data_IF_931473616981
#
_entry.id   IF_931473616981
#
_cell.length_a   1.000
_cell.length_b   1.000
_cell.length_c   1.000
_cell.angle_alpha   90.00
_cell.angle_beta   90.00
_cell.angle_gamma   90.00
#
_symmetry.space_group_name_H-M   'P 1'
#
loop_
_entity.id
_entity.type
_entity.pdbx_description
1 polymer ?
#
# COMPACT_ATOMS: atom_id res chain seq x y z
N UNK A 1 -31.77 16.36 11.73
CA UNK A 1 -30.30 15.88 11.50
C UNK A 1 -30.60 14.89 11.67
N UNK A 2 -30.67 13.62 10.59
CA UNK A 2 -30.45 12.32 10.27
C UNK A 2 -29.04 11.55 11.26
N UNK A 3 -29.05 10.47 12.65
CA UNK A 3 -28.26 10.16 13.13
C UNK A 3 -27.39 9.80 11.92
N UNK A 4 -25.80 10.31 11.90
CA UNK A 4 -25.09 9.91 11.11
C UNK A 4 -24.43 8.26 11.02
N UNK A 5 -24.69 7.10 10.77
CA UNK A 5 -24.68 5.77 10.75
C UNK A 5 -23.55 5.45 11.22
N UNK A 6 -23.11 5.29 12.92
CA UNK A 6 -21.20 5.00 12.94
C UNK A 6 -21.43 3.69 12.07
N UNK A 7 -19.75 3.64 11.50
CA UNK A 7 -19.15 3.23 10.61
C UNK A 7 -18.71 2.19 11.18
N UNK A 8 -18.88 0.56 10.46
CA UNK A 8 -18.88 -0.58 11.71
C UNK A 8 -17.35 -0.60 11.89
N UNK A 9 -17.50 -1.37 13.09
CA UNK A 9 -16.22 -2.12 13.49
C UNK A 9 -15.22 -3.31 12.63
N UNK A 10 -14.23 -3.19 12.22
CA UNK A 10 -13.72 -4.18 11.53
C UNK A 10 -12.53 -5.17 12.59
N UNK A 11 -11.80 -5.83 12.55
CA UNK A 11 -11.12 -6.93 13.00
C UNK A 11 -9.81 -6.15 13.18
N UNK A 12 -9.23 -6.26 14.31
CA UNK A 12 -7.63 -5.85 14.41
C UNK A 12 -6.45 -6.86 13.94
N UNK A 13 -5.25 -6.28 13.79
CA UNK A 13 -4.41 -7.53 13.38
C UNK A 13 -4.36 -8.45 14.13
N UNK A 14 -3.50 -9.67 13.23
CA UNK A 14 -3.40 -11.07 14.59
C UNK A 14 -2.22 -11.02 15.24
N UNK A 15 -2.98 -11.62 16.17
CA UNK A 15 -1.76 -11.39 17.51
C UNK A 15 -0.32 -12.55 17.45
N UNK A 16 -0.25 -13.19 16.52
CA UNK A 16 0.96 -14.58 15.91
C UNK A 16 1.41 -13.70 15.09
N UNK A 17 2.75 -13.81 14.97
CA UNK A 17 3.65 -13.63 13.69
C UNK A 17 4.73 -14.30 13.82
N UNK A 18 5.18 -14.62 12.63
CA UNK A 18 6.25 -15.13 12.51
C UNK A 18 6.99 -14.96 11.20
N UNK A 19 7.98 -16.08 10.62
CA UNK A 19 9.04 -15.92 9.38
C UNK A 19 7.95 -16.93 8.33
N UNK A 20 8.25 -16.50 7.03
CA UNK A 20 7.24 -17.90 6.32
C UNK A 20 8.29 -18.81 6.14
N UNK A 21 7.63 -20.23 5.73
CA UNK A 21 8.12 -21.30 6.17
C UNK A 21 8.28 -21.61 4.38
N UNK A 22 8.44 -21.29 3.69
CA UNK A 22 8.87 -21.38 2.08
C UNK A 22 9.89 -20.75 1.76
N UNK A 23 10.20 -19.73 2.44
CA UNK A 23 11.78 -19.53 1.65
C UNK A 23 12.63 -18.81 2.97
N UNK A 24 13.45 -17.96 3.34
CA UNK A 24 14.13 -17.07 3.82
C UNK A 24 13.85 -15.48 3.42
N UNK A 25 13.57 -14.49 4.11
CA UNK A 25 13.16 -13.30 3.83
C UNK A 25 14.75 -12.72 3.88
N UNK A 26 15.15 -12.21 2.38
CA UNK A 26 16.67 -11.65 2.32
C UNK A 26 17.18 -10.19 3.23
N UNK A 27 18.33 -9.99 3.74
CA UNK A 27 18.15 -9.20 4.28
C UNK A 27 18.08 -7.97 3.70
N UNK A 28 17.72 -6.56 3.94
CA UNK A 28 17.05 -5.67 3.26
C UNK A 28 15.73 -5.79 2.82
N UNK A 29 15.06 -6.75 2.99
CA UNK A 29 13.40 -6.54 2.63
C UNK A 29 12.82 -5.07 3.24
N UNK A 30 11.91 -4.95 2.36
CA UNK A 30 10.92 -4.00 2.74
C UNK A 30 9.33 -4.46 2.51
N UNK A 31 8.66 -4.22 3.35
CA UNK A 31 7.42 -4.13 3.53
C UNK A 31 6.66 -2.97 3.10
N UNK A 32 6.53 -2.87 1.50
CA UNK A 32 6.33 -1.55 1.03
C UNK A 32 4.54 -1.14 1.52
N UNK A 33 3.96 -1.49 2.44
CA UNK A 33 2.59 -1.01 2.86
C UNK A 33 1.87 -1.75 4.06
N UNK A 34 2.06 -0.74 5.34
CA UNK A 34 0.95 -1.21 6.23
C UNK A 34 0.74 0.58 6.80
N UNK A 35 -0.19 0.17 7.46
CA UNK A 35 -0.74 1.16 8.27
C UNK A 35 -0.65 1.29 10.28
N UNK A 36 -0.69 2.73 10.69
CA UNK A 36 -0.59 2.37 12.26
C UNK A 36 -1.73 3.24 12.20
N UNK A 37 -2.47 3.04 13.56
CA UNK A 37 -3.87 3.27 13.84
C UNK A 37 -4.04 3.95 15.35
N UNK A 38 -3.89 4.45 15.44
CA UNK A 38 -3.94 5.69 16.85
C UNK A 38 -5.78 5.61 16.92
N UNK A 39 -6.22 5.99 18.98
CA UNK A 39 -7.28 6.01 19.13
C UNK A 39 -7.59 7.48 19.59
N UNK A 40 -9.05 7.85 18.84
CA UNK A 40 -9.42 9.31 19.94
C UNK A 40 -8.79 9.16 21.56
N UNK A 41 -9.01 10.44 21.91
CA UNK A 41 -9.19 11.46 21.31
C UNK A 41 -7.72 12.15 20.96
N UNK A 42 -6.41 11.53 21.31
CA UNK A 42 -5.21 11.50 20.36
C UNK A 42 -5.55 11.73 19.40
N UNK A 43 -5.54 10.74 18.17
CA UNK A 43 -5.76 10.50 16.51
C UNK A 43 -6.95 10.44 16.61
N UNK A 44 -7.86 11.68 16.58
CA UNK A 44 -9.28 11.28 15.75
C UNK A 44 -9.77 11.12 14.72
N UNK A 45 -10.98 10.06 14.49
CA UNK A 45 -10.90 9.55 13.34
C UNK A 45 -12.19 10.70 12.17
N UNK A 46 -12.27 10.75 11.25
CA UNK A 46 -12.42 11.78 10.36
C UNK A 46 -13.83 11.10 10.24
N UNK A 47 -15.03 12.32 9.91
CA UNK A 47 -16.42 11.93 9.72
C UNK A 47 -16.30 11.49 8.40
N UNK A 48 -17.63 10.31 8.90
CA UNK A 48 -17.34 9.84 7.18
C UNK A 48 -16.69 8.65 6.30
N UNK A 49 -15.94 8.61 7.67
CA UNK A 49 -14.70 7.12 7.30
C UNK A 49 -15.77 5.69 7.30
N UNK A 50 -15.58 4.91 6.43
CA UNK A 50 -16.32 3.49 5.70
C UNK A 50 -15.93 2.38 7.09
N UNK A 51 -15.12 2.53 8.04
CA UNK A 51 -14.84 1.44 8.88
C UNK A 51 -14.41 2.27 10.14
N UNK A 52 -14.26 1.20 11.49
CA UNK A 52 -13.86 2.00 12.53
C UNK A 52 -13.01 0.92 12.83
N UNK A 53 -11.84 0.98 12.67
CA UNK A 53 -10.55 0.27 13.48
C UNK A 53 -10.51 -0.24 15.03
N UNK A 54 -9.97 -0.73 15.36
CA UNK A 54 -9.10 -0.78 16.37
C UNK A 54 -7.81 -0.11 16.57
N UNK A 55 -7.27 -0.01 17.57
CA UNK A 55 -5.19 0.54 17.96
C UNK A 55 -4.42 -0.67 16.87
N UNK A 56 -3.76 -0.33 16.25
CA UNK A 56 -2.62 -1.15 15.42
C UNK A 56 -1.53 -0.08 15.62
N UNK A 57 -0.86 -0.11 16.87
CA UNK A 57 0.35 0.69 17.31
C UNK A 57 1.36 0.36 16.35
N UNK A 58 2.64 1.47 16.36
CA UNK A 58 3.96 1.20 15.70
C UNK A 58 4.35 -0.18 16.32
N UNK A 59 4.29 -0.05 17.83
CA UNK A 59 5.78 -0.87 17.86
C UNK A 59 4.38 -2.83 17.73
N UNK A 60 3.69 -2.68 17.38
CA UNK A 60 3.46 -4.02 17.31
C UNK A 60 3.26 -4.44 15.59
N UNK A 61 3.56 -2.89 14.62
CA UNK A 61 4.23 -3.44 13.60
C UNK A 61 5.73 -3.43 13.43
N UNK A 62 6.32 -2.64 14.01
CA UNK A 62 7.55 -3.42 14.41
C UNK A 62 8.35 -4.53 14.62
N UNK A 63 7.52 -4.96 15.64
CA UNK A 63 7.47 -6.48 16.32
C UNK A 63 6.66 -7.52 14.95
N UNK A 64 6.55 -7.26 14.04
CA UNK A 64 5.64 -7.61 13.31
C UNK A 64 6.83 -8.27 12.19
N UNK A 65 7.54 -6.68 11.67
CA UNK A 65 8.72 -6.51 10.87
C UNK A 65 9.30 -7.52 11.12
N UNK A 66 9.70 -7.11 12.47
CA UNK A 66 11.29 -8.56 13.10
C UNK A 66 10.66 -9.53 13.26
N UNK A 67 9.13 -10.55 13.43
CA UNK A 67 8.95 -11.34 13.38
C UNK A 67 9.01 -12.34 12.26
N UNK A 68 8.74 -11.34 10.96
CA UNK A 68 8.97 -11.88 9.85
C UNK A 68 9.95 -11.95 8.66
N UNK A 69 11.09 -11.16 9.40
CA UNK A 69 12.24 -11.04 8.91
C UNK A 69 12.79 -9.69 8.11
N UNK A 70 11.24 -8.67 8.38
CA UNK A 70 11.66 -7.56 7.30
C UNK A 70 13.28 -6.33 8.06
N UNK A 71 13.39 -6.18 7.03
CA UNK A 71 14.28 -5.02 7.71
C UNK A 71 13.53 -3.55 7.90
N UNK A 72 12.90 -2.89 6.67
CA UNK A 72 12.26 -1.98 6.54
C UNK A 72 10.79 -1.78 6.58
N UNK A 73 10.00 -1.28 6.52
CA UNK A 73 9.48 -0.45 6.83
C UNK A 73 8.31 0.55 5.52
N UNK A 74 7.25 0.81 4.93
CA UNK A 74 6.69 1.67 4.45
C UNK A 74 5.46 1.72 5.13
N UNK A 75 5.02 2.81 5.87
CA UNK A 75 3.84 3.07 6.43
C UNK A 75 3.00 4.07 5.46
N UNK A 76 1.82 4.09 5.02
CA UNK A 76 0.97 4.77 4.11
C UNK A 76 -0.22 4.82 5.33
N UNK A 77 -0.14 6.49 5.14
CA UNK A 77 -1.20 7.15 6.04
C UNK A 77 -2.89 6.34 5.41
N UNK A 78 -3.46 6.02 6.67
CA UNK A 78 -4.93 5.60 6.42
C UNK A 78 -5.56 5.94 6.36
N UNK A 79 -7.06 5.81 6.16
CA UNK A 79 -8.23 6.64 5.68
C UNK A 79 -8.78 6.88 6.66
N UNK A 80 -9.13 5.99 7.61
CA UNK A 80 -9.63 6.62 8.90
C UNK A 80 -9.16 7.98 9.76
N UNK A 81 -7.78 8.34 9.37
CA UNK A 81 -7.48 9.62 9.66
C UNK A 81 -7.58 10.59 8.76
N UNK A 82 -7.99 10.51 7.53
CA UNK A 82 -7.68 11.26 6.89
C UNK A 82 -6.55 12.07 6.22
N UNK A 83 -6.53 13.74 6.17
CA UNK A 83 -5.44 14.28 6.02
C UNK A 83 -4.86 14.60 7.10
N UNK A 84 -4.77 14.07 8.36
CA UNK A 84 -4.02 14.41 9.61
C UNK A 84 -2.97 13.15 9.59
N UNK A 85 -1.90 13.41 9.49
CA UNK A 85 -0.67 12.73 9.15
C UNK A 85 -0.07 12.63 10.64
N UNK A 86 -0.53 13.08 11.70
CA UNK A 86 0.08 13.60 13.05
C UNK A 86 0.82 12.03 13.28
N UNK A 87 -0.03 10.72 13.49
CA UNK A 87 0.69 9.66 13.76
C UNK A 87 1.86 9.18 12.92
N UNK A 88 1.29 9.39 12.11
CA UNK A 88 2.37 9.06 10.71
C UNK A 88 3.73 9.60 10.92
N UNK A 89 3.87 11.31 11.39
CA UNK A 89 4.97 11.85 11.27
C UNK A 89 5.99 11.36 12.32
N UNK A 90 5.02 10.98 13.70
CA UNK A 90 5.35 11.16 14.88
C UNK A 90 6.16 9.38 14.73
N UNK A 91 5.37 8.38 14.20
CA UNK A 91 6.08 7.07 13.91
C UNK A 91 7.18 7.18 13.02
N UNK A 92 7.17 7.57 12.30
CA UNK A 92 8.40 7.89 10.92
C UNK A 92 9.27 8.44 11.91
N UNK A 93 9.08 9.66 12.61
CA UNK A 93 10.48 10.73 13.13
C UNK A 93 11.15 9.42 14.05
N UNK A 94 10.18 9.04 14.68
CA UNK A 94 10.72 7.59 15.64
C UNK A 94 11.79 6.54 15.60
N UNK A 95 11.36 6.37 13.77
CA UNK A 95 11.96 5.06 13.01
C UNK A 95 12.38 5.46 12.11
N UNK A 96 13.26 6.39 12.01
CA UNK A 96 13.49 7.16 10.66
C UNK A 96 14.77 5.78 9.81
N UNK A 97 15.53 5.20 10.45
CA UNK A 97 16.35 4.09 10.10
C UNK A 97 15.53 3.36 9.13
N UNK A 98 14.59 2.86 9.65
CA UNK A 98 13.37 1.64 9.22
C UNK A 98 12.18 1.53 8.13
N UNK A 99 11.86 3.22 8.68
CA UNK A 99 10.89 3.69 7.85
C UNK A 99 10.45 4.38 7.07
N UNK A 100 9.75 4.72 6.06
CA UNK A 100 8.91 5.55 5.62
C UNK A 100 7.54 5.85 5.27
N UNK A 101 7.39 7.01 4.48
CA UNK A 101 5.92 7.17 4.83
C UNK A 101 5.26 7.63 3.69
N UNK A 102 4.02 7.65 3.26
CA UNK A 102 3.20 7.97 2.48
C UNK A 102 1.67 8.46 2.80
N UNK A 103 2.05 9.97 2.76
CA UNK A 103 0.90 11.03 3.10
C UNK A 103 -0.53 11.33 2.70
N UNK A 104 -1.29 11.86 3.07
CA UNK A 104 -2.44 12.54 2.28
C UNK A 104 -2.53 13.86 3.14
N UNK A 105 -2.39 14.39 1.81
CA UNK A 105 -2.50 15.68 2.47
C UNK A 105 -3.54 16.84 0.98
N UNK A 106 -4.14 17.92 1.24
CA UNK A 106 -4.82 18.61 0.17
C UNK A 106 -3.83 19.69 -0.05
N UNK A 107 -4.77 20.00 -1.65
CA UNK A 107 -3.39 20.84 -2.09
C UNK A 107 -3.04 21.80 -2.01
N UNK A 108 -4.12 22.66 -1.39
CA UNK A 108 -3.37 24.34 -0.63
C UNK A 108 -2.79 23.58 0.86
N UNK A 109 -1.58 22.43 1.35
CA UNK A 109 -1.05 21.97 2.34
C UNK A 109 -0.16 22.86 2.23
N UNK A 110 0.09 23.74 3.31
CA UNK A 110 1.74 25.06 3.46
C UNK A 110 2.71 24.25 3.15
N UNK A 111 3.40 24.96 2.51
CA UNK A 111 5.17 24.75 2.29
C UNK A 111 5.75 23.98 3.80
N UNK A 112 5.32 24.57 4.69
CA UNK A 112 5.99 24.62 6.09
C UNK A 112 5.77 23.24 6.62
N UNK A 113 4.73 22.64 6.76
CA UNK A 113 4.43 21.46 6.58
C UNK A 113 4.56 20.28 5.50
N UNK A 114 4.42 20.38 4.23
CA UNK A 114 4.93 19.66 3.33
C UNK A 114 6.61 19.43 3.60
N UNK A 115 7.56 20.51 3.57
CA UNK A 115 8.59 20.38 4.39
C UNK A 115 8.78 19.20 5.92
N UNK A 116 8.13 19.90 6.77
CA UNK A 116 8.04 18.89 7.67
C UNK A 116 7.82 17.12 7.33
N UNK A 117 6.68 17.22 6.76
CA UNK A 117 6.50 15.70 6.39
C UNK A 117 7.78 15.33 5.61
N UNK A 118 8.31 16.08 4.81
CA UNK A 118 9.29 15.03 4.06
C UNK A 118 10.95 15.27 4.69
N UNK A 119 10.93 15.78 6.05
CA UNK A 119 11.66 15.99 6.65
C UNK A 119 11.52 14.86 7.94
N UNK A 120 9.99 14.13 7.99
CA UNK A 120 9.82 13.11 8.81
C UNK A 120 10.14 11.94 8.01
N UNK A 121 10.42 11.46 6.73
CA UNK A 121 10.43 10.30 6.34
C UNK A 121 9.47 9.95 5.24
N UNK A 122 8.68 10.78 4.70
CA UNK A 122 7.52 10.77 3.80
C UNK A 122 8.13 11.13 2.47
N UNK A 123 8.05 10.11 1.26
CA UNK A 123 8.34 9.52 0.01
C UNK A 123 7.69 10.07 -0.99
N UNK A 124 6.03 10.55 -0.90
CA UNK A 124 4.84 10.06 -1.56
C UNK A 124 3.67 10.17 -1.13
N UNK A 125 2.50 10.49 -2.09
CA UNK A 125 1.21 10.95 -1.73
C UNK A 125 0.79 9.94 -2.11
N UNK A 126 -0.89 9.34 -1.48
CA UNK A 126 -1.80 8.75 -1.98
C UNK A 126 -2.88 9.44 -2.08
N UNK A 127 -3.35 8.71 -3.49
CA UNK A 127 -5.21 9.11 -3.81
C UNK A 127 -5.57 7.99 -3.85
N UNK A 128 -6.53 7.69 -3.08
CA UNK A 128 -7.80 6.64 -2.58
C UNK A 128 -9.21 7.18 -3.39
N UNK A 129 -9.55 6.37 -4.07
CA UNK A 129 -11.35 7.06 -4.41
C UNK A 129 -11.68 5.41 -3.78
N UNK A 130 -11.30 4.36 -2.87
CA UNK A 130 -12.22 3.38 -2.15
C UNK A 130 -13.10 3.44 -1.09
N UNK A 131 -12.03 4.49 -0.10
CA UNK A 131 -12.58 4.44 1.08
C UNK A 131 -12.66 5.99 1.27
N UNK A 132 -13.76 6.13 2.43
CA UNK A 132 -14.01 7.86 2.32
C UNK A 132 -12.61 8.24 3.34
N UNK A 133 -12.03 9.46 3.04
CA UNK A 133 -11.04 10.31 3.75
C UNK A 133 -10.10 10.31 3.00
N UNK A 134 -10.10 9.37 1.64
CA UNK A 134 -9.16 9.87 0.86
C UNK A 134 -9.32 10.68 -0.50
N UNK A 135 -8.63 11.06 -1.27
CA UNK A 135 -8.34 12.10 -2.43
C UNK A 135 -8.43 11.65 -3.24
N UNK A 136 -9.73 12.00 -4.43
CA UNK A 136 -9.90 11.64 -5.69
C UNK A 136 -8.78 12.12 -6.72
N UNK A 137 -9.39 11.46 -8.27
CA UNK A 137 -8.44 11.60 -9.42
C UNK A 137 -8.63 13.16 -9.99
N UNK A 138 -9.68 13.65 -9.58
CA UNK A 138 -9.95 15.21 -10.04
C UNK A 138 -8.85 16.20 -10.37
N UNK A 139 -8.00 16.25 -9.41
CA UNK A 139 -6.82 16.75 -9.88
C UNK A 139 -5.00 16.04 -9.54
N UNK A 140 -5.20 14.94 -10.03
CA UNK A 140 -4.22 14.29 -10.16
C UNK A 140 -2.74 14.93 -11.17
N UNK A 141 -3.16 15.44 -11.79
CA UNK A 141 -1.87 16.27 -12.94
C UNK A 141 -1.34 17.56 -11.31
N UNK A 142 -2.09 18.02 -10.87
CA UNK A 142 -1.70 19.21 -9.79
C UNK A 142 -0.97 18.43 -8.32
N UNK A 143 -0.94 16.57 -7.95
CA UNK A 143 -0.72 16.32 -7.22
C UNK A 143 0.60 15.65 -7.69
N UNK A 144 0.59 15.20 -9.33
CA UNK A 144 1.57 15.18 -9.81
C UNK A 144 2.95 16.61 -9.85
N UNK A 145 2.64 17.36 -10.45
CA UNK A 145 3.75 18.71 -10.19
C UNK A 145 3.55 18.48 -8.57
N UNK A 146 2.86 18.52 -7.50
CA UNK A 146 3.34 18.66 -6.22
C UNK A 146 4.55 18.02 -5.80
N UNK A 147 4.16 16.73 -5.84
CA UNK A 147 4.97 15.43 -5.98
C UNK A 147 6.39 15.23 -6.51
N UNK A 148 6.61 15.83 -7.82
CA UNK A 148 7.41 16.49 -9.08
C UNK A 148 8.71 17.73 -7.86
N UNK A 149 8.15 18.69 -7.65
CA UNK A 149 8.49 19.54 -6.60
C UNK A 149 9.07 19.15 -5.12
N UNK A 150 8.47 17.74 -4.97
CA UNK A 150 9.19 17.44 -3.49
C UNK A 150 10.16 16.04 -3.81
N UNK A 151 10.64 16.15 -4.78
CA UNK A 151 10.57 14.40 -5.64
C UNK A 151 10.00 12.98 -5.03
N UNK A 152 8.37 12.97 -4.49
CA UNK A 152 8.21 12.25 -4.20
C UNK A 152 7.24 11.61 -5.50
N UNK A 153 6.77 9.83 -5.20
CA UNK A 153 5.44 9.83 -6.02
C UNK A 153 4.34 9.34 -5.56
N UNK A 154 3.44 9.21 -6.50
CA UNK A 154 2.17 8.71 -6.21
C UNK A 154 1.79 7.74 -5.64
N UNK A 155 0.65 7.42 -4.85
CA UNK A 155 0.17 5.88 -5.02
C UNK A 155 -1.04 5.74 -5.02
N UNK A 156 -1.90 4.90 -5.85
CA UNK A 156 -3.04 4.81 -5.99
C UNK A 156 -4.16 3.83 -5.71
N UNK A 157 -4.65 4.27 -4.73
CA UNK A 157 -5.95 2.84 -4.39
C UNK A 157 -7.07 3.13 -5.07
N UNK A 158 -7.23 2.41 -6.32
CA UNK A 158 -8.36 2.38 -7.38
C UNK A 158 -8.35 0.99 -7.64
N UNK A 159 -10.00 0.51 -8.10
CA UNK A 159 -10.62 -0.60 -9.41
C UNK A 159 -9.44 -0.47 -10.40
N UNK A 160 -8.82 -1.47 -10.83
CA UNK A 160 -8.55 -1.71 -12.58
C UNK A 160 -9.79 -1.45 -13.50
N UNK A 161 -10.64 -1.63 -13.10
CA UNK A 161 -12.31 -1.54 -14.17
C UNK A 161 -11.80 0.38 -14.04
N UNK A 162 -11.51 0.91 -13.67
CA UNK A 162 -11.29 2.15 -14.20
C UNK A 162 -10.10 2.67 -14.58
N UNK A 163 -9.26 2.17 -14.77
CA UNK A 163 -8.23 2.28 -15.57
C UNK A 163 -8.02 2.60 -16.86
N UNK A 164 -9.16 2.15 -17.59
CA UNK A 164 -9.11 2.69 -18.68
C UNK A 164 -9.80 3.71 -19.07
N UNK A 165 -10.37 4.45 -18.50
CA UNK A 165 -10.48 5.71 -18.69
C UNK A 165 -9.76 6.88 -17.99
N UNK A 166 -8.57 6.05 -17.07
CA UNK A 166 -7.70 6.71 -16.78
C UNK A 166 -6.55 6.87 -17.30
N UNK A 167 -6.12 5.52 -18.13
CA UNK A 167 -4.92 5.53 -18.57
C UNK A 167 -4.02 6.37 -19.08
N UNK A 168 -5.11 7.13 -20.52
CA UNK A 168 -4.05 8.63 -21.15
C UNK A 168 -3.90 9.62 -20.03
N UNK A 169 -4.67 10.06 -19.15
CA UNK A 169 -3.47 10.60 -18.10
C UNK A 169 -2.58 10.48 -17.32
N UNK A 170 -2.56 9.17 -16.67
CA UNK A 170 -1.60 8.58 -15.60
C UNK A 170 -0.39 8.27 -16.51
N UNK A 171 -0.58 7.79 -17.93
CA UNK A 171 0.95 7.52 -18.43
C UNK A 171 1.48 8.98 -18.63
N UNK A 172 0.90 10.11 -18.42
CA UNK A 172 1.63 11.81 -18.59
C UNK A 172 2.13 12.11 -17.80
N UNK A 173 1.52 11.61 -16.32
CA UNK A 173 2.10 11.78 -15.00
C UNK A 173 3.87 12.09 -15.20
N UNK A 174 4.67 12.95 -14.38
CA UNK A 174 5.97 13.66 -14.67
C UNK A 174 6.69 13.20 -13.41
N UNK A 175 6.06 12.31 -12.75
CA UNK A 175 6.52 11.70 -11.58
C UNK A 175 6.10 10.11 -11.45
N UNK A 176 6.72 9.10 -10.74
CA UNK A 176 6.94 7.68 -10.85
C UNK A 176 5.38 7.22 -10.17
N UNK A 177 4.20 6.37 -10.54
CA UNK A 177 3.39 6.06 -9.49
C UNK A 177 2.87 4.41 -9.32
N UNK A 178 2.35 4.03 -8.64
CA UNK A 178 2.41 2.66 -7.93
C UNK A 178 0.96 2.37 -7.58
N UNK A 179 0.65 1.59 -8.35
CA UNK A 179 -1.02 1.12 -8.43
C UNK A 179 -0.94 -0.22 -7.42
N UNK A 180 -1.95 0.06 -6.17
CA UNK A 180 -1.75 -0.85 -4.65
C UNK A 180 -2.56 -2.11 -5.12
N UNK A 181 -2.49 -2.96 -4.30
CA UNK A 181 -3.32 -4.52 -4.59
C UNK A 181 -3.70 -4.85 -5.59
N UNK A 182 -2.75 -5.04 -6.47
CA UNK A 182 -3.12 -5.51 -7.96
C UNK A 182 -4.04 -4.88 -8.65
N UNK A 183 -4.70 -3.52 -8.40
CA UNK A 183 -5.37 -2.60 -8.76
C UNK A 183 -6.59 -3.12 -7.96
N UNK A 184 -6.97 -3.49 -6.77
CA UNK A 184 -7.78 -4.14 -6.19
C UNK A 184 -8.99 -4.77 -6.93
N UNK A 185 -8.32 -5.78 -8.02
CA UNK A 185 -9.28 -6.38 -9.46
C UNK A 185 -10.10 -7.50 -8.86
N UNK A 186 -10.93 -7.62 -8.64
CA UNK A 186 -12.11 -8.67 -8.72
C UNK A 186 -11.27 -10.07 -9.43
N UNK A 187 -10.80 -11.61 -9.37
CA UNK A 187 -10.51 -12.38 -9.71
C UNK A 187 -11.47 -13.15 -10.75
N UNK A 188 -12.43 -13.07 -9.53
CA UNK A 188 -13.60 -13.70 -11.07
C UNK A 188 -13.94 -13.00 -12.42
N UNK A 189 -13.33 -11.95 -12.43
CA UNK A 189 -13.35 -11.46 -13.77
C UNK A 189 -12.32 -11.73 -14.53
N UNK A 190 -11.52 -12.72 -14.43
CA UNK A 190 -10.70 -13.09 -15.51
C UNK A 190 -9.62 -12.29 -15.63
N UNK A 191 -7.84 -12.85 -16.24
CA UNK A 191 -7.04 -12.13 -16.85
C UNK A 191 -7.38 -10.99 -17.82
N UNK A 192 -8.15 -11.84 -18.84
CA UNK A 192 -8.90 -10.83 -19.97
C UNK A 192 -9.41 -9.88 -20.10
N UNK A 193 -9.71 -9.56 -18.67
CA UNK A 193 -10.77 -8.14 -18.46
C UNK A 193 -10.07 -6.96 -18.82
N UNK A 194 -10.48 -6.03 -19.54
CA UNK A 194 -9.94 -4.75 -20.22
C UNK A 194 -9.08 -3.95 -19.41
N UNK A 195 -9.85 -3.73 -18.11
CA UNK A 195 -9.11 -3.15 -17.24
C UNK A 195 -8.00 -3.73 -16.30
N UNK A 196 -7.98 -5.24 -15.84
CA UNK A 196 -6.75 -5.69 -15.91
C UNK A 196 -5.96 -5.81 -17.10
N UNK A 197 -5.60 -5.53 -18.10
CA UNK A 197 -5.05 -5.23 -19.12
C UNK A 197 -4.46 -4.35 -18.98
N UNK A 198 -5.52 -3.35 -18.66
CA UNK A 198 -4.70 -2.05 -18.82
C UNK A 198 -4.03 -1.43 -17.69
N UNK A 199 -4.07 -2.64 -16.53
CA UNK A 199 -2.90 -2.30 -15.64
C UNK A 199 -1.94 -3.35 -15.77
N UNK A 200 -1.54 -4.21 -16.58
CA UNK A 200 -0.87 -4.79 -17.26
C UNK A 200 0.21 -3.94 -18.32
N UNK A 201 -0.37 -3.40 -18.76
CA UNK A 201 0.03 -2.42 -20.13
C UNK A 201 0.64 -1.19 -19.09
N UNK A 202 -0.01 -0.21 -18.57
CA UNK A 202 0.65 0.68 -17.28
C UNK A 202 2.09 0.20 -16.91
N UNK A 203 2.06 -1.04 -16.59
CA UNK A 203 3.07 -1.90 -15.80
C UNK A 203 4.57 -2.09 -16.56
N UNK A 204 3.82 -2.73 -17.36
CA UNK A 204 5.26 -2.50 -18.58
C UNK A 204 5.58 -1.07 -19.14
N UNK A 205 5.04 0.08 -19.21
CA UNK A 205 5.32 0.95 -19.56
C UNK A 205 5.57 1.78 -18.79
N UNK A 206 6.13 1.64 -17.28
CA UNK A 206 6.87 1.99 -16.63
C UNK A 206 6.02 2.42 -15.00
N UNK A 207 4.57 1.89 -14.94
CA UNK A 207 4.39 2.51 -13.45
C UNK A 207 4.49 1.38 -12.58
N UNK A 208 4.02 1.49 -11.59
CA UNK A 208 4.86 0.56 -10.04
C UNK A 208 3.19 -0.41 -9.89
N UNK A 209 3.82 -1.57 -9.21
CA UNK A 209 2.21 -2.34 -9.17
C UNK A 209 2.69 -2.97 -7.62
N UNK A 210 1.98 -2.81 -6.62
CA UNK A 210 2.42 -3.48 -5.35
C UNK A 210 1.25 -4.71 -5.85
N UNK A 211 2.11 -6.18 -5.06
CA UNK A 211 1.70 -7.41 -5.40
C UNK A 211 0.80 -7.64 -3.75
N UNK A 212 0.23 -7.35 -3.53
CA UNK A 212 -0.39 -7.56 -2.18
C UNK A 212 -2.02 -7.57 -2.09
N UNK A 213 -2.36 -7.68 -1.00
CA UNK A 213 -4.19 -7.39 -0.74
C UNK A 213 -4.98 -8.90 -1.03
N UNK A 214 -4.29 -10.05 -1.54
CA UNK A 214 -4.88 -11.54 -2.26
C UNK A 214 -6.64 -10.83 -1.58
N UNK A 215 -6.97 -11.18 -0.01
CA UNK A 215 -7.88 -10.98 0.46
C UNK A 215 -8.76 -9.73 -0.39
N UNK A 216 -8.62 -8.57 -0.58
CA UNK A 216 -9.42 -7.73 -1.14
C UNK A 216 -9.86 -8.26 -3.26
N UNK A 217 -8.91 -8.86 -3.25
CA UNK A 217 -9.07 -8.78 -5.09
C UNK A 217 -9.38 -10.74 -5.50
N UNK A 218 -10.12 -11.27 -4.64
CA UNK A 218 -11.00 -12.76 -4.56
C UNK A 218 -12.20 -12.89 -2.92
N UNK A 219 -13.57 -13.24 -3.71
CA UNK A 219 -14.27 -13.85 -2.01
C UNK A 219 -13.74 -15.31 -2.09
N UNK A 220 -12.59 -16.21 -2.54
CA UNK A 220 -11.88 -17.37 -2.24
C UNK A 220 -11.59 -16.97 -1.12
N UNK A 221 -11.48 -17.93 -0.19
CA UNK A 221 -11.24 -18.05 1.38
C UNK A 221 -9.37 -18.23 1.13
N UNK A 222 -8.38 -18.09 2.34
CA UNK A 222 -7.10 -18.83 2.00
C UNK A 222 -7.31 -19.80 1.46
N UNK A 223 -5.58 -20.23 0.72
CA UNK A 223 -4.71 -19.22 0.09
C UNK A 223 -4.66 -18.43 -0.74
N UNK A 224 -6.03 -18.11 -0.96
CA UNK A 224 -6.12 -17.22 -2.28
C UNK A 224 -5.54 -17.28 -3.43
N UNK A 225 -5.77 -18.68 -3.88
CA UNK A 225 -4.98 -19.27 -5.34
C UNK A 225 -5.19 -18.75 -6.49
N UNK A 226 -6.57 -18.00 -6.63
CA UNK A 226 -6.98 -17.44 -8.28
C UNK A 226 -6.60 -16.50 -7.92
N UNK A 227 -5.74 -15.41 -7.13
CA UNK A 227 -4.57 -14.25 -7.74
C UNK A 227 -3.75 -14.75 -7.82
N UNK A 228 -3.33 -16.03 -8.08
CA UNK A 228 -1.87 -16.22 -8.64
C UNK A 228 -1.53 -16.34 -10.16
N UNK A 229 -2.43 -16.16 -10.99
CA UNK A 229 -2.35 -15.85 -12.80
C UNK A 229 -2.37 -14.54 -13.16
N UNK A 230 -3.11 -13.77 -11.82
CA UNK A 230 -3.38 -11.99 -11.99
C UNK A 230 -1.55 -11.56 -11.57
N UNK A 231 -1.08 -12.18 -10.22
CA UNK A 231 0.55 -11.88 -10.02
C UNK A 231 1.29 -12.33 -11.23
N UNK A 232 1.12 -13.72 -11.64
CA UNK A 232 2.30 -13.52 -12.90
C UNK A 232 2.15 -12.58 -14.11
N UNK A 233 0.58 -12.13 -14.07
CA UNK A 233 0.78 -11.63 -15.39
C UNK A 233 1.78 -9.91 -15.57
N UNK A 234 1.69 -9.61 -13.87
CA UNK A 234 2.20 -8.43 -13.69
C UNK A 234 3.43 -8.53 -13.40
N UNK A 235 4.16 -9.27 -12.92
CA UNK A 235 5.27 -10.20 -12.63
C UNK A 235 6.07 -10.42 -14.46
N UNK A 236 5.69 -10.50 -15.10
CA UNK A 236 5.99 -10.85 -16.46
C UNK A 236 6.18 -9.56 -17.37
N UNK A 237 4.83 -8.89 -17.19
CA UNK A 237 4.71 -7.70 -17.37
C UNK A 237 6.14 -6.25 -17.64
N UNK A 238 6.95 -6.57 -15.93
CA UNK A 238 7.81 -5.65 -15.49
C UNK A 238 7.82 -6.32 -14.27
N UNK A 239 8.83 -7.35 -13.68
CA UNK A 239 9.69 -7.54 -12.88
C UNK A 239 10.07 -6.22 -11.61
N UNK A 240 10.94 -6.03 -12.43
CA UNK A 240 11.19 -4.78 -12.53
C UNK A 240 10.61 -3.29 -11.93
N UNK A 241 9.86 -3.55 -11.76
CA UNK A 241 8.12 -2.39 -11.37
C UNK A 241 6.91 -3.41 -10.14
N UNK A 242 7.21 -4.51 -10.02
CA UNK A 242 6.57 -5.28 -8.77
C UNK A 242 7.28 -5.13 -7.27
N UNK A 243 6.66 -4.38 -6.68
CA UNK A 243 6.95 -4.41 -4.66
C UNK A 243 6.04 -5.33 -4.21
N UNK A 244 6.23 -5.71 -3.12
CA UNK A 244 5.51 -6.60 -2.09
C UNK A 244 5.11 -5.44 -0.71
N UNK A 245 3.53 -5.70 -0.50
CA UNK A 245 3.70 -5.42 0.90
C UNK A 245 2.51 -6.44 1.42
N UNK A 246 2.72 -6.14 3.24
CA UNK A 246 1.20 -7.03 3.76
C UNK A 246 0.40 -6.79 4.15
N UNK A 247 0.16 -4.83 3.79
CA UNK A 247 -1.36 -4.24 4.00
C UNK A 247 -1.46 -5.08 5.67
N UNK A 248 -0.67 -4.44 6.12
CA UNK A 248 -0.92 -4.68 8.00
C UNK A 248 -1.58 -3.55 8.21
N UNK A 249 -2.50 -3.58 9.34
CA UNK A 249 -3.49 -4.60 10.06
C UNK A 249 -4.57 -5.09 9.01
N UNK A 250 -4.43 -5.24 8.44
CA UNK A 250 -5.67 -5.71 7.21
C UNK A 250 -7.54 -4.61 7.46
N UNK A 251 -6.91 -3.84 7.48
CA UNK A 251 -8.57 -3.03 7.76
C UNK A 251 -9.17 -3.26 6.88
N UNK A 252 -10.68 -3.11 7.39
CA UNK A 252 -11.57 -3.25 6.17
C UNK A 252 -11.80 -4.43 5.70
N UNK A 253 -11.26 -5.63 6.63
CA UNK A 253 -11.40 -7.03 6.24
C UNK A 253 -12.09 -7.67 7.09
N UNK A 254 -13.32 -8.29 7.58
CA UNK A 254 -14.50 -9.13 8.10
C UNK A 254 -14.49 -10.18 7.85
N UNK A 255 -13.86 -11.10 6.60
CA UNK A 255 -13.39 -12.13 6.42
C UNK A 255 -12.67 -12.89 7.12
N UNK A 256 -12.12 -13.93 7.15
CA UNK A 256 -10.55 -15.11 7.21
C UNK A 256 -9.93 -14.19 6.68
N UNK A 257 -8.94 -14.23 7.54
CA UNK A 257 -7.44 -13.66 7.18
C UNK A 257 -6.34 -14.57 7.60
N UNK A 258 -5.66 -14.73 6.70
CA UNK A 258 -4.13 -15.17 6.76
C UNK A 258 -2.90 -14.05 7.33
N UNK A 259 -2.23 -14.29 7.92
CA UNK A 259 -1.18 -14.33 8.78
C UNK A 259 0.08 -13.64 7.97
N UNK A 260 0.83 -12.56 8.24
CA UNK A 260 1.86 -11.50 6.96
C UNK A 260 2.30 -12.76 7.08
N UNK A 261 3.32 -14.09 7.83
CA UNK A 261 4.04 -14.89 7.37
C UNK A 261 3.47 -15.61 6.35
N UNK A 262 2.42 -16.20 6.54
CA UNK A 262 1.06 -16.91 5.18
C UNK A 262 0.99 -16.34 3.96
N UNK A 263 0.85 -14.66 3.93
CA UNK A 263 1.14 -13.60 2.87
C UNK A 263 2.56 -13.94 2.23
N UNK A 264 3.68 -14.00 2.87
CA UNK A 264 4.69 -13.62 2.44
C UNK A 264 4.63 -15.42 1.75
N UNK A 265 4.29 -16.47 2.12
CA UNK A 265 4.68 -17.73 1.98
C UNK A 265 3.51 -17.73 -0.07
N UNK A 266 2.33 -16.86 0.12
CA UNK A 266 2.02 -16.82 -0.98
C UNK A 266 2.69 -16.35 -2.09
N UNK A 267 3.50 -15.08 -1.49
CA UNK A 267 4.36 -14.28 -2.10
C UNK A 267 5.54 -15.72 -3.18
N UNK A 268 5.78 -17.17 -2.23
CA UNK A 268 6.61 -17.86 -3.63
C UNK A 268 5.45 -18.50 -4.48
N UNK A 269 4.20 -18.43 -4.29
CA UNK A 269 3.67 -18.99 -5.56
C UNK A 269 3.26 -17.96 -6.80
N UNK A 270 3.50 -16.68 -6.36
CA UNK A 270 2.98 -14.94 -6.77
C UNK A 270 4.64 -15.05 -8.25
N UNK A 271 5.78 -15.31 -7.10
CA UNK A 271 6.96 -15.12 -7.74
C UNK A 271 7.21 -16.37 -7.52
N UNK A 272 7.59 -17.61 -8.18
CA UNK A 272 8.99 -19.10 -7.57
C UNK A 272 9.73 -18.73 -7.99
N UNK A 273 10.87 -17.80 -8.88
CA UNK A 273 11.74 -17.51 -9.05
C UNK A 273 12.63 -16.64 -7.66
N UNK A 274 13.16 -16.68 -6.93
CA UNK A 274 14.16 -16.63 -5.95
C UNK A 274 14.57 -15.09 -6.15
N UNK A 275 15.42 -15.13 -7.57
CA UNK A 275 15.92 -13.85 -7.36
C UNK A 275 15.53 -12.65 -8.15
N UNK A 276 14.09 -13.13 -8.87
CA UNK A 276 12.94 -12.42 -9.01
C UNK A 276 12.63 -11.63 -7.60
N UNK A 277 12.00 -12.99 -6.61
CA UNK A 277 11.54 -12.47 -5.37
C UNK A 277 12.07 -11.40 -4.74
N UNK A 278 13.59 -11.68 -5.09
CA UNK A 278 14.54 -10.76 -3.95
C UNK A 278 14.76 -9.43 -4.34
N UNK A 279 14.59 -9.58 -5.77
CA UNK A 279 14.23 -8.08 -6.47
C UNK A 279 13.13 -7.39 -6.16
N UNK A 280 12.16 -8.32 -6.02
CA UNK A 280 10.61 -7.34 -5.34
C UNK A 280 11.05 -7.14 -4.29
N UNK A 281 11.93 -7.87 -3.52
CA UNK A 281 11.46 -7.46 -1.85
C UNK A 281 12.69 -6.56 -1.59
N UNK A 282 13.56 -6.30 -2.06
CA UNK A 282 14.59 -5.91 -2.24
C UNK A 282 15.22 -4.60 -3.14
N UNK A 283 15.84 -4.99 -3.82
CA UNK A 283 16.02 -3.89 -5.13
C UNK A 283 14.96 -2.96 -5.09
N UNK A 284 13.86 -3.11 -5.76
CA UNK A 284 12.47 -2.28 -6.42
C UNK A 284 11.95 -1.47 -5.27
N UNK A 285 11.79 -2.18 -4.06
CA UNK A 285 11.25 -0.90 -3.08
C UNK A 285 12.69 0.01 -2.68
N UNK A 286 13.91 -0.29 -2.80
CA UNK A 286 14.88 0.40 -1.90
C UNK A 286 15.21 1.52 -3.44
N UNK A 287 14.87 0.82 -4.53
CA UNK A 287 14.43 2.34 -5.85
C UNK A 287 13.50 2.93 -5.49
N UNK A 288 12.71 2.81 -5.31
CA UNK A 288 10.95 3.39 -5.47
C UNK A 288 11.39 4.51 -3.96
N UNK A 289 11.39 3.83 -2.95
CA UNK A 289 11.15 4.27 -1.42
C UNK A 289 12.69 4.93 -1.11
N UNK A 290 13.47 5.22 -1.60
CA UNK A 290 14.92 5.79 -1.37
C UNK A 290 15.27 4.94 0.37
N UNK A 291 15.49 3.45 0.24
CA UNK A 291 16.31 3.32 1.06
C UNK A 291 17.80 3.16 1.22
N UNK A 292 18.38 2.95 1.89
CA UNK A 292 19.60 2.73 1.85
C UNK A 292 20.40 0.99 1.52
N UNK A 293 21.15 1.29 0.22
CA UNK A 293 21.45 -0.29 -0.06
C UNK A 293 21.58 -1.08 1.40
N UNK A 294 21.38 -2.70 0.55
CA UNK A 294 21.55 -3.57 1.82
C UNK A 294 22.95 -4.14 1.94
#
# INVERSE_FOLDING_TARGET
>A
MSPQKEAPACPGPQSSQHGPTRFKVPRGAVDTHAHVIGLPPKYPFMPGRSYTPPEAAAKSYLAMLDATGMTYGVLTQVSVHGTNNRLLVETLTANRNRLRGIAVIPLDCPERERAALKAAGVVGLRINVLYGGGIGFEQVENYASLCKEMAWHLQFLVDARELPALAARLSKLPVPFLVDHMGHFPTSEGVGNEGFKTLVSLVRDGAWVRLSGAYRNTTEGPPYRSTIPFAHKLVEAAPERCVWGSDWPHVANWGVMMGVSDLLDLLADWVPDEKLRNRILVDNPHRLFGFPAA
#
